data_IF_962170222411
#
_entry.id   IF_962170222411
#
_cell.length_a   1.000
_cell.length_b   1.000
_cell.length_c   1.000
_cell.angle_alpha   90.00
_cell.angle_beta   90.00
_cell.angle_gamma   90.00
#
_symmetry.space_group_name_H-M   'P 1'
#
loop_
_entity.id
_entity.type
_entity.pdbx_description
1 polymer ?
#
# COMPACT_ATOMS: atom_id res chain seq x y z
N UNK A 1 -55.23 -70.91 -11.92
CA UNK A 1 -54.83 -71.08 -13.23
C UNK A 1 -54.04 -69.77 -12.69
N UNK A 2 -52.54 -69.40 -11.81
CA UNK A 2 -51.59 -68.45 -11.62
C UNK A 2 -50.89 -67.88 -13.48
N UNK A 3 -51.23 -66.65 -12.90
CA UNK A 3 -50.52 -66.01 -13.90
C UNK A 3 -49.47 -64.98 -13.35
N UNK A 4 -47.81 -65.62 -12.89
CA UNK A 4 -46.58 -64.92 -12.36
C UNK A 4 -46.74 -63.81 -13.14
N UNK A 5 -46.23 -62.40 -13.00
CA UNK A 5 -46.22 -61.33 -14.17
C UNK A 5 -44.85 -61.55 -13.53
N UNK A 6 -43.62 -62.02 -14.12
CA UNK A 6 -42.40 -61.30 -13.65
C UNK A 6 -41.58 -60.55 -14.53
N UNK A 7 -41.88 -59.54 -13.74
CA UNK A 7 -41.65 -57.86 -14.35
C UNK A 7 -39.51 -57.75 -13.71
N UNK A 8 -39.07 -58.29 -14.54
CA UNK A 8 -37.85 -58.48 -14.45
C UNK A 8 -37.01 -56.70 -14.81
N UNK A 9 -36.36 -56.10 -13.96
CA UNK A 9 -35.86 -55.14 -14.51
C UNK A 9 -34.60 -55.19 -14.82
N UNK A 10 -34.62 -55.25 -16.05
CA UNK A 10 -34.11 -54.85 -17.13
C UNK A 10 -32.82 -53.64 -16.65
N UNK A 11 -32.06 -53.62 -16.00
CA UNK A 11 -30.76 -52.27 -15.73
C UNK A 11 -30.22 -51.84 -17.78
N UNK A 12 -30.97 -51.03 -18.15
CA UNK A 12 -30.65 -50.37 -19.20
C UNK A 12 -29.37 -50.08 -19.12
N UNK A 13 -28.28 -50.82 -19.81
CA UNK A 13 -26.58 -50.23 -20.06
C UNK A 13 -26.71 -49.35 -20.98
N UNK A 14 -26.25 -47.74 -20.35
CA UNK A 14 -26.31 -46.47 -21.27
C UNK A 14 -25.68 -47.19 -22.37
N UNK A 15 -26.05 -46.70 -23.85
CA UNK A 15 -25.10 -46.37 -24.96
C UNK A 15 -25.13 -45.34 -25.37
N UNK A 16 -23.95 -44.82 -25.30
CA UNK A 16 -23.44 -44.16 -25.60
C UNK A 16 -23.86 -43.08 -26.78
N UNK A 17 -25.27 -42.79 -26.37
CA UNK A 17 -25.81 -41.79 -27.70
C UNK A 17 -25.09 -40.21 -27.84
N UNK A 18 -24.93 -39.70 -28.76
CA UNK A 18 -24.83 -38.15 -28.81
C UNK A 18 -25.62 -37.22 -27.75
N UNK A 19 -27.09 -37.98 -27.35
CA UNK A 19 -28.20 -37.61 -26.65
C UNK A 19 -28.19 -37.96 -25.29
N UNK A 20 -26.73 -38.97 -24.96
CA UNK A 20 -26.47 -39.13 -23.71
C UNK A 20 -24.82 -37.98 -23.15
N UNK A 21 -24.58 -37.96 -24.25
CA UNK A 21 -23.07 -36.95 -24.39
C UNK A 21 -23.68 -35.60 -24.28
N UNK A 22 -24.15 -35.21 -24.64
CA UNK A 22 -24.79 -33.74 -24.64
C UNK A 22 -26.02 -33.33 -22.97
N UNK A 23 -26.67 -34.33 -22.32
CA UNK A 23 -26.86 -34.22 -21.23
C UNK A 23 -25.68 -34.28 -20.24
N UNK A 24 -24.54 -34.70 -19.91
CA UNK A 24 -23.60 -34.50 -19.41
C UNK A 24 -23.16 -33.49 -19.24
N UNK A 25 -22.94 -32.90 -20.57
CA UNK A 25 -22.16 -31.63 -21.03
C UNK A 25 -23.15 -30.45 -20.46
N UNK A 26 -24.22 -30.44 -20.05
CA UNK A 26 -25.28 -29.69 -19.79
C UNK A 26 -25.35 -29.57 -18.10
N UNK A 27 -25.22 -30.53 -17.41
CA UNK A 27 -24.73 -30.95 -16.45
C UNK A 27 -23.46 -29.84 -15.70
N UNK A 28 -22.47 -30.53 -16.88
CA UNK A 28 -20.95 -30.17 -16.23
C UNK A 28 -20.77 -28.78 -16.14
N UNK A 29 -21.66 -27.91 -17.54
CA UNK A 29 -21.37 -26.60 -17.47
C UNK A 29 -22.14 -26.15 -16.74
N UNK A 30 -23.22 -26.41 -16.25
CA UNK A 30 -24.10 -25.19 -14.98
C UNK A 30 -22.82 -26.21 -13.50
N UNK A 31 -22.52 -26.58 -13.35
CA UNK A 31 -21.64 -27.27 -12.35
C UNK A 31 -20.43 -26.23 -12.24
N UNK A 32 -19.91 -26.19 -13.50
CA UNK A 32 -18.29 -25.16 -13.73
C UNK A 32 -19.13 -23.64 -13.09
N UNK A 33 -20.15 -23.59 -14.02
CA UNK A 33 -21.06 -21.86 -13.61
C UNK A 33 -21.03 -21.77 -12.33
N UNK A 34 -21.62 -22.76 -11.17
CA UNK A 34 -21.96 -22.54 -10.14
C UNK A 34 -20.31 -22.59 -9.17
N UNK A 35 -19.69 -23.53 -9.63
CA UNK A 35 -17.95 -23.16 -8.97
C UNK A 35 -17.61 -21.88 -9.35
N UNK A 36 -17.45 -21.58 -10.52
CA UNK A 36 -17.32 -19.88 -11.08
C UNK A 36 -18.06 -18.78 -10.36
N UNK A 37 -19.34 -19.16 -9.48
CA UNK A 37 -19.66 -17.90 -9.19
C UNK A 37 -19.71 -18.04 -7.39
N UNK A 38 -19.07 -19.09 -6.75
CA UNK A 38 -18.85 -19.45 -5.49
C UNK A 38 -17.32 -18.67 -5.63
N UNK A 39 -16.22 -19.04 -6.38
CA UNK A 39 -15.33 -18.89 -6.64
C UNK A 39 -14.99 -17.19 -6.37
N UNK A 40 -15.96 -16.52 -7.42
CA UNK A 40 -16.03 -15.42 -7.28
C UNK A 40 -16.57 -14.57 -5.87
N UNK A 41 -17.85 -15.27 -5.79
CA UNK A 41 -18.07 -14.68 -3.95
C UNK A 41 -16.86 -14.96 -3.02
N UNK A 42 -16.08 -16.14 -2.85
CA UNK A 42 -14.66 -15.80 -2.11
C UNK A 42 -13.47 -15.14 -2.35
N UNK A 43 -13.18 -14.63 -3.76
CA UNK A 43 -12.59 -14.18 -4.44
C UNK A 43 -12.82 -12.30 -3.43
N UNK A 44 -14.15 -12.04 -3.78
CA UNK A 44 -14.62 -10.87 -3.33
C UNK A 44 -14.70 -10.50 -1.55
N UNK A 45 -14.49 -11.84 -0.85
CA UNK A 45 -14.73 -11.79 0.65
C UNK A 45 -13.32 -11.89 0.63
N UNK A 46 -12.19 -11.95 0.04
CA UNK A 46 -10.85 -11.90 0.34
C UNK A 46 -10.13 -10.26 -0.21
N UNK A 47 -10.85 -9.86 -1.08
CA UNK A 47 -10.64 -8.62 -1.59
C UNK A 47 -11.25 -7.77 -0.38
N UNK A 48 -12.05 -7.76 0.23
CA UNK A 48 -12.67 -7.16 1.23
C UNK A 48 -11.45 -7.42 2.46
N UNK A 49 -11.52 -8.71 3.18
CA UNK A 49 -10.36 -9.19 3.70
C UNK A 49 -9.18 -8.41 4.00
N UNK A 50 -8.68 -8.14 2.82
CA UNK A 50 -7.25 -7.66 2.25
C UNK A 50 -7.82 -5.71 2.01
N UNK A 51 -8.94 -5.38 2.61
CA UNK A 51 -8.86 -3.57 2.77
C UNK A 51 -9.55 -3.46 1.29
N UNK A 52 -10.34 -3.74 -0.15
CA UNK A 52 -10.46 -3.05 -0.73
C UNK A 52 -10.84 -1.87 -1.02
N UNK A 53 -11.08 -0.88 0.11
CA UNK A 53 -11.71 -0.13 0.31
C UNK A 53 -10.96 0.76 1.39
N UNK A 54 -10.16 0.48 2.05
CA UNK A 54 -9.58 0.67 2.78
C UNK A 54 -8.05 0.18 3.26
N UNK A 55 -7.09 0.65 2.58
CA UNK A 55 -5.84 -0.45 3.24
C UNK A 55 -4.99 0.65 3.70
N UNK A 56 -3.93 0.53 4.60
CA UNK A 56 -2.87 1.10 5.34
C UNK A 56 -1.80 -0.31 5.59
N UNK A 57 -0.56 0.32 4.76
CA UNK A 57 0.61 0.10 4.50
C UNK A 57 1.91 0.68 4.83
N UNK A 58 2.22 -0.24 6.02
CA UNK A 58 3.25 1.11 6.49
C UNK A 58 4.77 -0.29 6.57
N UNK A 59 5.89 0.20 5.90
CA UNK A 59 6.96 -0.24 6.10
C UNK A 59 8.46 0.34 6.42
N UNK A 60 9.42 0.03 6.22
CA UNK A 60 10.19 0.95 6.72
C UNK A 60 11.11 0.45 5.41
N UNK A 61 11.37 1.56 5.09
CA UNK A 61 12.66 1.25 3.67
C UNK A 61 13.90 0.99 3.49
N UNK A 62 13.94 -0.43 2.90
CA UNK A 62 15.13 -1.17 2.62
C UNK A 62 16.36 0.03 2.61
N UNK A 63 17.64 -0.04 3.00
CA UNK A 63 18.73 0.16 2.77
C UNK A 63 19.09 0.39 1.90
N UNK A 64 19.45 -0.93 0.85
CA UNK A 64 19.75 -1.37 -0.49
C UNK A 64 19.57 -0.21 -1.80
N UNK A 65 17.95 0.68 -0.97
CA UNK A 65 17.71 1.08 -2.16
C UNK A 65 18.11 3.02 -1.68
N UNK A 66 18.98 2.87 -0.87
CA UNK A 66 19.49 4.48 -0.32
C UNK A 66 20.60 4.61 -1.03
N UNK A 67 20.58 5.07 -2.07
CA UNK A 67 21.64 5.74 -3.20
C UNK A 67 22.50 6.68 -2.67
N UNK A 68 23.69 6.79 -2.64
CA UNK A 68 24.57 8.06 -2.19
C UNK A 68 24.51 9.09 -3.40
N UNK A 69 23.80 10.37 -3.23
CA UNK A 69 24.15 11.56 -3.91
C UNK A 69 25.18 12.39 -3.56
N UNK A 70 25.58 12.97 -2.31
CA UNK A 70 26.95 14.06 -2.45
C UNK A 70 27.49 13.55 -0.95
N UNK A 71 28.29 14.32 -0.49
CA UNK A 71 28.67 14.07 0.82
C UNK A 71 29.45 15.50 0.64
N UNK A 72 29.35 16.67 0.94
CA UNK A 72 29.71 18.03 1.06
C UNK A 72 29.41 18.95 1.83
N UNK A 73 27.97 18.87 2.14
CA UNK A 73 27.10 20.06 3.11
C UNK A 73 27.81 19.87 3.91
N UNK A 74 28.13 21.30 5.07
CA UNK A 74 27.99 20.96 6.28
C UNK A 74 26.88 22.22 7.01
N UNK A 75 27.07 22.29 8.00
CA UNK A 75 25.32 22.76 8.95
C UNK A 75 25.72 22.91 10.33
N UNK A 76 25.39 24.46 10.21
CA UNK A 76 25.73 25.20 11.48
C UNK A 76 24.33 25.72 11.83
N UNK A 77 24.66 26.66 13.08
CA UNK A 77 23.22 27.10 13.75
C UNK A 77 22.20 27.66 12.63
N UNK A 78 22.69 28.64 11.74
CA UNK A 78 22.02 29.27 10.92
C UNK A 78 21.45 28.13 9.56
N UNK A 79 22.31 27.08 9.49
CA UNK A 79 21.38 26.99 8.19
C UNK A 79 23.25 26.07 7.19
N UNK A 80 22.51 25.76 6.29
CA UNK A 80 23.77 24.58 5.80
C UNK A 80 24.95 26.07 4.87
N UNK A 81 25.98 25.74 5.45
CA UNK A 81 27.05 27.15 5.46
C UNK A 81 27.32 26.74 4.05
N UNK A 82 27.46 28.28 3.43
CA UNK A 82 27.69 28.84 2.38
C UNK A 82 29.34 28.25 1.33
N UNK A 83 28.74 27.51 -0.20
CA UNK A 83 29.87 26.73 -0.53
C UNK A 83 30.35 25.29 0.44
N UNK A 84 29.96 25.70 0.94
CA UNK A 84 30.00 23.56 1.41
C UNK A 84 29.29 22.81 0.76
N UNK A 85 27.96 23.38 0.53
CA UNK A 85 27.23 22.00 -0.10
C UNK A 85 27.68 21.67 -1.82
N UNK A 86 26.91 20.55 -2.54
CA UNK A 86 27.22 20.95 -4.08
C UNK A 86 26.12 21.31 -4.90
N UNK A 87 26.39 21.78 -5.74
CA UNK A 87 25.90 22.99 -7.10
C UNK A 87 24.71 22.17 -7.14
N UNK A 88 25.27 20.93 -7.94
CA UNK A 88 23.82 20.05 -8.61
C UNK A 88 23.05 19.56 -7.20
N UNK A 89 23.28 19.61 -5.96
CA UNK A 89 22.40 19.48 -4.68
C UNK A 89 21.35 20.80 -4.28
N UNK A 90 22.00 21.84 -4.46
CA UNK A 90 21.24 23.32 -4.18
C UNK A 90 20.33 23.43 -5.48
N UNK A 91 21.07 23.41 -6.63
CA UNK A 91 20.04 23.14 -7.68
C UNK A 91 18.90 22.36 -7.48
N UNK A 92 18.86 20.99 -6.90
CA UNK A 92 17.40 20.14 -6.97
C UNK A 92 16.28 21.32 -6.36
N UNK A 93 16.14 22.09 -5.74
CA UNK A 93 15.42 22.76 -5.26
C UNK A 93 15.19 24.51 -5.57
N UNK A 94 16.89 24.78 -5.52
CA UNK A 94 16.98 26.07 -6.19
C UNK A 94 17.47 26.98 -4.78
N UNK A 95 18.19 28.12 -4.90
CA UNK A 95 18.76 28.85 -3.82
C UNK A 95 18.32 28.92 -2.73
N UNK A 96 17.08 29.74 -2.94
CA UNK A 96 16.33 30.27 -1.87
C UNK A 96 15.55 29.40 -0.85
N UNK A 97 14.97 28.34 -1.57
CA UNK A 97 14.10 27.04 -0.96
C UNK A 97 15.27 25.99 0.14
N UNK A 98 16.54 25.72 -0.75
CA UNK A 98 17.74 25.26 -0.65
C UNK A 98 18.10 26.07 0.97
N UNK A 99 18.81 27.53 0.96
CA UNK A 99 19.04 27.74 2.27
C UNK A 99 17.90 27.53 3.42
N UNK A 100 16.46 27.94 2.93
CA UNK A 100 15.37 27.19 4.06
C UNK A 100 15.45 26.46 4.23
N UNK A 101 15.76 25.78 3.89
CA UNK A 101 15.64 23.63 3.90
C UNK A 101 16.75 23.93 5.31
N UNK A 102 17.89 24.03 5.03
CA UNK A 102 19.23 24.12 5.57
C UNK A 102 18.62 24.67 7.06
N UNK A 103 18.48 26.11 6.92
CA UNK A 103 18.03 26.39 8.13
C UNK A 103 16.82 26.10 9.07
N UNK A 104 15.84 25.12 8.17
CA UNK A 104 14.78 24.79 8.94
C UNK A 104 15.27 23.42 9.53
N UNK A 105 16.22 22.51 9.00
CA UNK A 105 17.04 21.30 9.64
C UNK A 105 18.06 21.80 10.87
N UNK A 106 18.67 23.03 10.86
CA UNK A 106 19.21 23.29 11.68
C UNK A 106 18.39 23.72 13.30
N UNK A 107 17.27 24.72 13.00
CA UNK A 107 16.19 24.20 14.15
C UNK A 107 15.31 23.33 14.60
N UNK A 108 15.20 22.26 13.99
CA UNK A 108 14.83 20.87 13.89
C UNK A 108 15.52 20.24 14.92
N UNK A 109 17.18 20.10 14.30
CA UNK A 109 18.43 19.63 15.19
C UNK A 109 18.53 20.44 16.49
N UNK A 110 18.14 21.68 16.54
CA UNK A 110 18.22 22.52 17.94
C UNK A 110 19.51 22.66 18.07
N UNK A 111 20.28 23.19 16.74
CA UNK A 111 21.53 23.37 16.66
C UNK A 111 21.78 24.93 17.24
N UNK A 112 22.87 25.06 18.06
CA UNK A 112 23.12 26.28 18.92
C UNK A 112 24.73 26.96 17.78
N UNK A 113 25.04 28.02 18.21
CA UNK A 113 26.04 29.11 17.99
C UNK A 113 27.06 28.70 18.49
N UNK A 114 27.21 27.93 19.59
CA UNK A 114 28.17 27.39 20.28
C UNK A 114 28.49 25.95 19.54
N UNK A 115 27.40 25.39 18.93
CA UNK A 115 27.86 24.07 18.07
C UNK A 115 28.78 24.49 17.07
N UNK A 116 29.44 22.98 16.60
CA UNK A 116 30.43 23.18 15.62
C UNK A 116 29.72 22.83 14.51
N UNK A 117 29.90 23.02 13.36
CA UNK A 117 29.70 22.43 12.23
C UNK A 117 29.49 20.88 12.01
N UNK A 118 28.16 20.74 11.69
CA UNK A 118 27.84 19.30 11.19
C UNK A 118 27.88 18.65 10.18
N UNK A 119 28.35 17.36 9.97
CA UNK A 119 27.96 17.02 8.43
C UNK A 119 27.18 16.32 8.13
N UNK A 120 26.37 17.19 6.95
CA UNK A 120 25.32 16.03 5.70
C UNK A 120 25.66 15.34 4.86
N UNK A 121 25.07 14.35 4.88
CA UNK A 121 25.03 13.57 3.64
C UNK A 121 23.73 13.25 2.90
N UNK A 122 23.73 13.66 1.26
CA UNK A 122 22.91 14.09 0.94
C UNK A 122 22.53 11.93 0.01
N UNK A 123 21.13 11.59 -0.06
CA UNK A 123 20.90 10.56 0.01
C UNK A 123 19.60 10.72 -0.98
N UNK A 124 19.48 9.81 -1.82
CA UNK A 124 18.52 9.86 -2.68
C UNK A 124 17.41 8.13 -2.44
N UNK A 125 16.33 8.27 -2.68
CA UNK A 125 15.65 7.03 -2.36
C UNK A 125 14.55 7.00 -3.51
N UNK A 126 14.61 6.18 -4.49
CA UNK A 126 14.01 6.35 -6.18
C UNK A 126 14.89 7.14 -7.19
N UNK A 127 14.20 7.64 -8.19
CA UNK A 127 15.13 8.61 -9.13
C UNK A 127 15.89 7.61 -10.04
N UNK A 128 16.06 6.55 -9.75
CA UNK A 128 16.63 5.13 -10.41
C UNK A 128 15.47 4.48 -11.52
N UNK A 129 16.10 3.53 -12.33
CA UNK A 129 14.99 2.94 -13.23
C UNK A 129 14.03 3.09 -13.98
N UNK A 130 14.08 4.36 -14.71
CA UNK A 130 12.47 5.20 -15.08
C UNK A 130 11.69 5.51 -13.83
N UNK A 131 12.11 5.44 -12.16
CA UNK A 131 11.36 5.87 -11.90
C UNK A 131 10.87 7.16 -11.31
N UNK A 132 9.41 7.95 -11.37
CA UNK A 132 8.82 8.82 -12.00
C UNK A 132 9.19 9.53 -10.37
N UNK A 133 9.51 9.33 -9.38
CA UNK A 133 9.47 9.36 -7.83
C UNK A 133 11.03 9.53 -7.95
N UNK A 134 11.48 10.46 -7.03
CA UNK A 134 12.64 10.43 -5.67
C UNK A 134 12.35 11.40 -4.75
N UNK A 135 12.78 10.87 -3.42
CA UNK A 135 12.71 11.59 -2.25
C UNK A 135 14.29 11.68 -1.62
N UNK A 136 14.87 13.07 -1.28
CA UNK A 136 16.26 13.54 -1.26
C UNK A 136 15.93 13.16 0.26
N UNK A 137 17.00 12.77 0.73
CA UNK A 137 17.17 12.31 2.32
C UNK A 137 18.66 12.69 2.94
N UNK A 138 18.52 13.37 3.79
CA UNK A 138 19.78 14.38 4.57
C UNK A 138 19.93 13.46 6.03
N UNK A 139 21.18 12.84 6.09
CA UNK A 139 21.39 11.92 7.14
C UNK A 139 22.75 13.10 8.03
N UNK A 140 22.91 12.81 8.97
CA UNK A 140 23.26 14.48 9.76
C UNK A 140 24.32 13.34 10.87
N UNK A 141 25.77 13.55 10.37
CA UNK A 141 26.83 12.83 11.30
C UNK A 141 27.42 14.57 12.50
N UNK A 142 28.13 14.21 13.43
CA UNK A 142 28.91 14.65 14.19
C UNK A 142 30.11 15.33 13.37
N UNK A 143 30.82 14.28 13.43
CA UNK A 143 31.96 14.21 12.92
C UNK A 143 32.66 14.09 11.74
N UNK A 144 31.63 13.16 11.08
CA UNK A 144 32.12 12.30 9.56
C UNK A 144 31.21 12.90 8.85
N UNK A 145 30.90 12.57 7.42
CA UNK A 145 29.99 12.34 6.73
C UNK A 145 29.23 10.56 6.69
N UNK A 146 28.31 10.76 7.55
CA UNK A 146 27.48 9.47 7.37
C UNK A 146 27.11 8.86 6.21
N UNK A 147 27.15 7.23 5.76
CA UNK A 147 26.69 6.58 5.16
C UNK A 147 25.42 6.82 5.01
N UNK A 148 25.20 6.40 3.66
CA UNK A 148 23.95 6.27 3.09
C UNK A 148 23.12 5.28 3.10
N UNK A 149 23.85 3.83 3.24
CA UNK A 149 24.02 2.33 3.63
C UNK A 149 24.81 2.22 4.24
N UNK A 150 24.98 2.16 5.33
CA UNK A 150 26.28 2.11 6.14
C UNK A 150 26.51 0.56 6.42
N UNK A 151 27.66 -0.11 6.63
CA UNK A 151 27.92 -1.39 7.30
C UNK A 151 28.20 -1.12 8.67
N UNK A 152 27.95 -1.82 9.10
CA UNK A 152 27.73 -1.96 10.88
C UNK A 152 27.05 -0.47 11.54
N UNK A 153 26.95 -0.33 12.81
CA UNK A 153 26.05 0.73 13.52
C UNK A 153 26.95 2.30 13.64
N UNK A 154 25.97 3.34 12.40
CA UNK A 154 26.17 4.95 12.50
C UNK A 154 25.51 5.31 13.49
N UNK A 155 26.25 6.46 14.28
CA UNK A 155 25.72 7.11 14.90
C UNK A 155 25.49 8.74 14.07
N UNK A 156 23.97 8.83 14.54
CA UNK A 156 24.02 10.15 13.30
C UNK A 156 23.07 11.02 14.74
N UNK A 157 23.08 12.64 14.25
CA UNK A 157 22.31 13.69 15.08
C UNK A 157 21.12 13.87 14.49
N UNK A 158 20.84 12.99 13.44
CA UNK A 158 19.28 13.45 13.04
C UNK A 158 19.33 12.80 11.76
N UNK A 159 18.15 12.46 10.91
CA UNK A 159 17.90 12.39 9.74
C UNK A 159 16.45 13.25 8.90
N UNK A 160 16.63 13.84 8.38
CA UNK A 160 15.35 14.22 7.49
C UNK A 160 15.00 14.17 6.36
N UNK A 161 13.74 13.76 5.68
CA UNK A 161 13.15 13.50 4.21
C UNK A 161 12.60 14.57 4.02
N UNK A 162 13.17 14.87 2.43
CA UNK A 162 12.69 15.94 1.91
C UNK A 162 11.56 15.86 0.16
N UNK A 163 10.38 16.00 0.32
CA UNK A 163 9.51 15.28 -0.54
C UNK A 163 9.18 16.61 -1.14
N UNK A 164 8.41 16.37 -2.86
CA UNK A 164 7.73 17.51 -2.95
C UNK A 164 6.00 17.39 -2.60
N UNK A 165 5.22 18.49 -2.26
CA UNK A 165 4.19 18.54 -1.83
C UNK A 165 3.43 19.39 -3.41
N UNK A 166 2.01 18.34 -3.27
CA UNK A 166 1.32 19.50 -3.93
C UNK A 166 0.11 19.21 -4.15
N UNK A 167 -0.74 20.56 -3.51
CA UNK A 167 -1.76 20.78 -3.02
C UNK A 167 -2.84 21.66 -3.09
N UNK A 168 -3.73 22.26 -3.05
CA UNK A 168 -4.51 22.80 -3.57
C UNK A 168 -3.69 24.36 -2.85
N UNK A 169 -3.20 24.56 -1.92
CA UNK A 169 -2.87 25.45 -1.08
C UNK A 169 -1.33 26.13 -1.68
N UNK A 170 -0.41 24.74 -1.96
CA UNK A 170 0.81 25.28 -2.72
C UNK A 170 1.02 24.73 -4.43
N UNK A 171 -0.17 25.48 -5.59
CA UNK A 171 -0.31 25.10 -6.19
C UNK A 171 0.91 24.90 -7.56
N UNK A 172 1.49 25.69 -7.26
CA UNK A 172 2.63 25.60 -8.14
C UNK A 172 4.04 24.37 -7.26
N UNK A 173 3.80 23.45 -6.19
CA UNK A 173 4.48 22.95 -5.80
C UNK A 173 5.33 23.27 -4.66
N UNK A 174 5.37 22.74 -3.29
CA UNK A 174 6.59 23.39 -2.26
C UNK A 174 7.07 22.00 -2.09
N UNK A 175 8.03 22.10 -0.90
CA UNK A 175 8.72 20.79 -0.59
C UNK A 175 8.63 20.80 0.89
N UNK A 176 7.94 19.16 1.64
CA UNK A 176 7.61 18.74 2.87
C UNK A 176 9.00 18.35 3.42
N UNK A 177 9.63 19.00 4.34
CA UNK A 177 10.63 18.43 4.91
C UNK A 177 10.17 17.95 6.26
N UNK A 178 10.79 16.23 6.45
CA UNK A 178 10.46 15.75 7.81
C UNK A 178 11.20 15.07 8.31
N UNK A 179 11.54 15.55 9.74
CA UNK A 179 12.84 15.52 10.73
C UNK A 179 12.48 14.77 11.43
N UNK A 180 13.54 13.61 11.52
CA UNK A 180 13.88 13.29 13.16
C UNK A 180 15.34 13.69 13.47
N UNK A 181 15.29 14.13 15.15
CA UNK A 181 16.12 14.66 15.72
C UNK A 181 16.44 13.97 17.46
N UNK A 182 17.25 13.62 17.25
CA UNK A 182 17.86 13.07 18.21
C UNK A 182 18.37 14.00 19.63
N UNK A 183 18.23 15.73 19.14
CA UNK A 183 17.92 16.37 19.98
C UNK A 183 16.53 16.71 20.91
N UNK A 184 15.68 15.83 20.79
CA UNK A 184 14.28 15.93 20.84
C UNK A 184 13.84 14.60 21.89
N UNK A 185 13.42 14.04 22.76
CA UNK A 185 12.72 13.02 23.10
C UNK A 185 11.72 12.42 22.03
N UNK A 186 12.30 10.92 21.45
CA UNK A 186 10.82 10.07 20.93
C UNK A 186 9.95 9.89 21.77
N UNK A 187 8.90 10.27 20.71
CA UNK A 187 7.55 10.27 20.98
C UNK A 187 7.17 8.71 19.81
N UNK A 188 7.25 8.14 20.46
CA UNK A 188 6.36 6.63 19.88
C UNK A 188 4.57 6.69 19.63
N UNK A 189 4.04 6.49 18.45
CA UNK A 189 2.83 6.19 18.08
C UNK A 189 2.69 4.50 17.52
N UNK A 190 1.86 3.93 17.56
CA UNK A 190 1.62 2.36 17.35
C UNK A 190 0.18 2.72 16.36
N UNK A 191 0.71 2.66 14.94
CA UNK A 191 -0.25 2.87 14.41
C UNK A 191 -0.83 0.88 13.76
N UNK A 192 -2.29 0.84 13.53
CA UNK A 192 -2.56 -0.67 13.32
C UNK A 192 -2.32 -0.59 11.86
N UNK A 193 -1.98 -1.69 11.35
CA UNK A 193 -1.74 -1.83 9.89
C UNK A 193 -2.12 -3.38 9.49
N UNK A 194 -2.89 -3.45 8.35
CA UNK A 194 -2.93 -4.91 7.55
C UNK A 194 -1.86 -6.08 8.12
N UNK A 195 -0.48 -5.38 7.73
CA UNK A 195 0.49 -6.67 8.48
C UNK A 195 0.60 -7.06 9.90
N UNK A 196 -0.17 -5.66 11.10
CA UNK A 196 0.29 -5.71 12.26
C UNK A 196 0.69 -4.46 12.55
N UNK A 197 0.57 -4.18 14.08
CA UNK A 197 0.84 -3.09 14.62
C UNK A 197 2.39 -2.44 14.72
N UNK A 198 2.58 -1.59 13.56
CA UNK A 198 4.01 -0.36 14.10
C UNK A 198 4.28 0.56 14.43
N UNK A 199 5.31 0.88 15.15
CA UNK A 199 5.51 1.87 15.87
C UNK A 199 6.47 2.79 15.16
N UNK A 200 5.69 4.26 14.76
CA UNK A 200 6.56 5.05 14.25
C UNK A 200 6.94 6.67 15.22
N UNK A 201 7.58 7.38 15.35
CA UNK A 201 7.91 8.51 15.90
C UNK A 201 7.11 9.53 15.68
N UNK A 202 5.75 9.85 16.35
CA UNK A 202 4.81 11.09 16.69
C UNK A 202 5.75 12.19 16.66
N UNK A 203 7.01 12.32 17.31
CA UNK A 203 8.27 13.48 17.12
C UNK A 203 8.46 14.45 16.46
N UNK A 204 8.55 13.35 14.82
CA UNK A 204 9.05 13.64 13.58
C UNK A 204 8.35 15.25 13.38
N UNK A 205 8.85 16.37 13.36
CA UNK A 205 8.91 17.41 12.86
C UNK A 205 8.47 17.45 11.23
N UNK A 206 7.28 18.35 11.00
CA UNK A 206 6.75 18.05 9.94
C UNK A 206 6.81 20.16 9.59
N UNK A 207 7.77 20.20 8.18
CA UNK A 207 7.61 21.75 7.73
C UNK A 207 7.61 21.54 6.53
N UNK A 208 6.66 22.64 5.89
CA UNK A 208 6.69 22.57 4.21
C UNK A 208 7.61 23.90 3.91
N UNK A 209 8.20 23.91 3.16
CA UNK A 209 9.30 24.81 2.59
C UNK A 209 8.47 24.79 1.39
N UNK A 210 7.92 26.43 1.36
CA UNK A 210 7.72 26.76 -0.15
C UNK A 210 9.04 27.26 -1.42
N UNK A 211 9.12 27.45 -3.24
CA UNK A 211 10.11 27.90 -3.38
C UNK A 211 10.59 29.17 -3.38
N UNK A 212 9.94 30.21 -2.57
CA UNK A 212 10.57 31.75 -1.96
C UNK A 212 10.80 31.55 -0.36
N UNK A 213 11.19 30.56 0.07
CA UNK A 213 11.85 30.22 1.40
C UNK A 213 10.84 30.41 2.47
N UNK A 214 9.42 30.21 2.44
CA UNK A 214 8.67 30.88 3.55
C UNK A 214 8.57 29.37 3.60
N UNK A 215 8.55 29.27 5.65
CA UNK A 215 8.28 27.97 5.95
C UNK A 215 6.80 27.98 6.74
N UNK A 216 5.83 26.50 6.65
CA UNK A 216 4.60 26.38 7.37
C UNK A 216 5.19 25.09 8.53
N UNK A 217 4.87 25.12 9.64
CA UNK A 217 4.44 24.29 10.19
C UNK A 217 3.25 23.65 9.94
N UNK A 218 3.73 22.01 10.00
CA UNK A 218 2.80 20.94 9.85
C UNK A 218 2.40 19.94 10.82
N UNK A 219 1.57 19.25 10.94
CA UNK A 219 1.00 18.15 12.02
C UNK A 219 1.89 17.10 11.50
N UNK A 220 2.80 16.57 12.13
CA UNK A 220 2.90 15.05 11.73
C UNK A 220 2.64 14.26 11.25
N UNK A 221 1.42 14.10 10.94
CA UNK A 221 0.75 13.08 10.03
C UNK A 221 0.22 14.04 8.75
N UNK A 222 1.18 15.04 8.26
CA UNK A 222 0.85 15.58 6.91
C UNK A 222 1.16 14.94 6.12
N UNK A 223 0.49 14.35 4.85
CA UNK A 223 0.06 13.71 3.88
C UNK A 223 1.37 14.80 2.77
N UNK A 224 2.57 14.04 1.92
CA UNK A 224 3.66 14.46 0.65
C UNK A 224 2.66 14.33 -0.34
N UNK A 225 1.45 13.56 -0.64
CA UNK A 225 1.30 13.46 -1.86
C UNK A 225 -0.41 13.08 -1.86
N UNK A 226 -1.19 13.17 -2.64
CA UNK A 226 -2.89 13.16 -2.20
C UNK A 226 -3.41 12.88 -4.24
N UNK A 227 -3.06 11.11 -4.31
CA UNK A 227 -3.56 11.40 -5.64
C UNK A 227 -5.05 10.61 -5.64
N UNK A 228 -5.89 11.08 -6.52
CA UNK A 228 -7.21 10.58 -6.65
C UNK A 228 -7.75 9.97 -8.17
N UNK A 229 -8.60 9.03 -7.80
CA UNK A 229 -9.15 8.04 -8.95
C UNK A 229 -10.93 8.00 -8.77
N UNK A 230 -11.10 8.64 -9.86
CA UNK A 230 -12.50 8.47 -10.02
C UNK A 230 -12.87 7.57 -11.05
N UNK A 231 -13.40 6.36 -10.80
CA UNK A 231 -13.40 4.78 -11.92
C UNK A 231 -14.80 5.00 -11.67
N UNK A 232 -16.07 5.66 -11.04
CA UNK A 232 -16.89 5.35 -11.13
C UNK A 232 -17.88 6.75 -11.23
N UNK A 233 -17.70 7.38 -9.89
CA UNK A 233 -18.72 8.96 -10.13
C UNK A 233 -17.98 9.55 -8.71
N UNK A 234 -18.44 11.23 -8.46
CA UNK A 234 -17.91 11.77 -7.68
C UNK A 234 -18.04 11.53 -6.32
N UNK A 235 -18.98 10.48 -5.99
CA UNK A 235 -19.46 9.99 -4.98
C UNK A 235 -18.50 8.55 -4.33
N UNK A 236 -18.04 8.10 -5.09
CA UNK A 236 -16.98 6.91 -4.52
C UNK A 236 -15.36 7.30 -5.49
N UNK A 237 -15.00 8.04 -4.98
CA UNK A 237 -13.81 9.02 -4.67
C UNK A 237 -13.24 7.81 -4.20
N UNK A 238 -12.18 7.36 -5.00
CA UNK A 238 -10.65 6.89 -4.55
C UNK A 238 -9.32 7.45 -4.07
N UNK A 239 -9.24 7.69 -2.74
CA UNK A 239 -7.99 8.96 -2.48
C UNK A 239 -6.57 7.99 -2.28
N UNK A 240 -5.60 8.09 -2.36
CA UNK A 240 -4.38 7.28 -1.71
C UNK A 240 -3.35 8.67 -2.04
N UNK A 241 -2.53 8.60 -0.45
CA UNK A 241 -1.84 9.41 -0.24
C UNK A 241 -0.74 8.50 0.77
N UNK A 242 0.54 9.20 0.73
CA UNK A 242 1.75 8.69 1.51
C UNK A 242 2.18 9.67 2.80
N UNK A 243 2.34 9.39 3.60
CA UNK A 243 2.70 9.97 4.82
C UNK A 243 4.33 9.57 5.62
N UNK A 244 5.32 10.45 5.28
CA UNK A 244 6.84 9.89 5.98
C UNK A 244 6.97 9.75 7.35
N UNK A 245 7.30 9.14 7.48
CA UNK A 245 7.86 8.46 9.23
C UNK A 245 9.11 7.92 9.12
N UNK A 246 9.78 8.24 10.35
CA UNK A 246 10.82 7.19 11.09
C UNK A 246 10.18 6.22 12.17
N UNK A 247 10.87 5.34 12.21
CA UNK A 247 10.81 3.80 12.75
C UNK A 247 11.65 3.73 13.85
N UNK A 248 11.08 3.48 15.18
CA UNK A 248 12.57 2.48 15.69
C UNK A 248 12.49 1.36 15.49
N UNK A 249 13.67 0.89 14.93
CA UNK A 249 14.23 -0.27 14.32
C UNK A 249 15.33 -1.25 15.25
N UNK A 250 14.95 -1.41 16.94
CA UNK A 250 15.49 -1.58 17.94
C UNK A 250 15.23 -3.77 17.83
N UNK A 251 14.09 -4.04 17.28
CA UNK A 251 14.10 -5.32 17.15
C UNK A 251 14.21 -6.15 15.87
N UNK A 252 14.88 -5.07 15.02
CA UNK A 252 14.76 -5.72 13.61
C UNK A 252 16.49 -5.49 13.05
N UNK A 253 17.29 -4.51 13.82
CA UNK A 253 18.72 -4.82 14.16
C UNK A 253 19.43 -5.61 13.67
N UNK A 254 19.42 -7.32 14.09
CA UNK A 254 20.00 -7.89 14.18
C UNK A 254 19.96 -8.63 12.74
N UNK A 255 19.03 -8.42 11.82
CA UNK A 255 18.68 -8.90 10.49
C UNK A 255 19.23 -7.54 9.36
N UNK A 256 20.41 -6.55 9.89
CA UNK A 256 20.62 -5.79 8.97
C UNK A 256 22.24 -5.64 8.73
N UNK A 257 22.44 -5.83 8.03
CA UNK A 257 24.29 -5.93 7.45
C UNK A 257 24.29 -3.99 7.66
N UNK A 258 24.01 -3.20 8.25
CA UNK A 258 23.71 -1.99 9.00
C UNK A 258 23.19 -1.08 9.17
N UNK A 259 23.12 -0.24 10.34
CA UNK A 259 21.66 0.85 10.22
C UNK A 259 22.17 1.98 11.28
N UNK A 260 21.58 3.11 10.63
CA UNK A 260 21.76 4.68 11.49
C UNK A 260 21.25 4.89 13.47
N UNK A 261 21.76 4.66 13.75
CA UNK A 261 21.09 4.97 15.41
C UNK A 261 21.53 6.36 15.36
N UNK A 262 20.56 7.12 16.72
CA UNK A 262 20.43 8.19 17.47
C UNK A 262 21.43 8.00 18.31
N UNK A 263 22.96 8.85 18.35
CA UNK A 263 24.00 9.31 19.15
C UNK A 263 23.26 8.85 20.93
N UNK A 264 22.69 10.71 21.10
CA UNK A 264 22.37 10.40 22.36
C UNK A 264 21.51 9.30 23.06
N UNK A 265 20.52 8.95 22.17
CA UNK A 265 19.50 8.21 22.45
C UNK A 265 19.93 6.81 22.55
N UNK A 266 20.43 6.42 21.58
CA UNK A 266 21.16 4.93 21.37
C UNK A 266 19.58 4.56 20.35
N UNK A 267 18.57 4.99 19.85
CA UNK A 267 17.47 4.51 19.15
C UNK A 267 18.17 4.01 17.84
N UNK A 268 17.90 2.85 17.43
CA UNK A 268 18.37 2.81 16.01
C UNK A 268 17.05 2.95 15.17
N UNK A 269 17.55 3.93 13.93
CA UNK A 269 16.18 4.22 13.20
C UNK A 269 16.31 4.23 11.64
N UNK A 270 14.96 4.15 11.25
CA UNK A 270 14.32 3.81 9.82
C UNK A 270 13.69 4.85 8.85
N UNK A 271 13.43 5.23 8.20
CA UNK A 271 13.00 6.31 7.53
C UNK A 271 11.85 5.00 6.26
N UNK A 272 10.57 5.31 6.23
CA UNK A 272 9.70 4.36 5.22
C UNK A 272 8.13 5.66 5.16
N UNK A 273 7.68 4.97 4.50
CA UNK A 273 6.15 5.91 4.34
C UNK A 273 4.89 5.00 4.71
N UNK A 274 3.95 5.74 5.59
CA UNK A 274 2.69 4.52 5.64
C UNK A 274 1.84 5.37 4.19
N UNK A 275 1.79 4.42 3.12
CA UNK A 275 0.72 3.82 2.19
C UNK A 275 -0.49 3.56 2.20
N UNK A 276 -1.18 4.31 2.00
CA UNK A 276 -2.95 4.12 2.21
C UNK A 276 -3.53 4.63 1.61
N UNK A 277 -4.87 4.11 1.02
CA UNK A 277 -6.05 4.24 0.56
C UNK A 277 -7.56 4.70 0.89
N UNK A 278 -8.36 5.48 0.68
CA UNK A 278 -9.47 5.29 1.42
C UNK A 278 -10.47 5.40 -0.09
N UNK A 279 -11.96 5.03 0.11
CA UNK A 279 -12.93 5.19 -0.62
C UNK A 279 -13.89 6.06 -0.36
N UNK A 280 -14.39 6.89 -0.71
CA UNK A 280 -15.38 7.71 -0.08
C UNK A 280 -17.04 7.12 -0.68
N UNK A 281 -17.93 6.55 0.27
CA UNK A 281 -18.90 6.15 0.69
C UNK A 281 -19.01 4.21 0.27
N UNK A 282 -17.52 3.99 1.05
CA UNK A 282 -17.77 3.02 0.51
C UNK A 282 -18.74 1.22 0.74
N UNK A 283 -19.16 2.36 1.50
CA UNK A 283 -20.46 1.35 2.43
C UNK A 283 -21.97 1.38 1.66
N UNK A 284 -22.06 2.27 0.78
CA UNK A 284 -23.10 2.42 -0.43
C UNK A 284 -22.80 1.12 -1.51
N UNK A 285 -21.81 1.24 -1.50
CA UNK A 285 -21.20 0.35 -2.65
C UNK A 285 -20.98 -1.29 -2.10
N UNK A 286 -20.75 -1.34 -1.00
CA UNK A 286 -20.72 -2.54 -0.43
C UNK A 286 -22.40 -3.11 -0.20
N UNK A 287 -23.51 -2.31 0.35
CA UNK A 287 -24.51 -2.62 0.25
C UNK A 287 -24.93 -2.82 -1.20
N UNK A 288 -24.79 -2.00 -1.96
CA UNK A 288 -25.32 -2.64 -3.56
C UNK A 288 -25.19 -3.38 -4.00
N UNK A 289 -23.34 -4.13 -3.96
CA UNK A 289 -22.68 -5.70 -4.21
C UNK A 289 -23.31 -6.72 -3.48
N UNK A 290 -23.83 -6.24 -2.06
CA UNK A 290 -24.52 -7.22 -1.54
C UNK A 290 -25.81 -7.43 -1.90
N UNK A 291 -26.51 -6.58 -2.08
CA UNK A 291 -27.92 -6.67 -2.98
C UNK A 291 -28.24 -7.71 -4.10
N UNK A 292 -27.15 -6.86 -5.25
CA UNK A 292 -26.76 -7.75 -6.41
C UNK A 292 -26.28 -9.44 -5.97
N UNK A 293 -25.31 -9.79 -5.21
CA UNK A 293 -25.39 -10.55 -4.52
C UNK A 293 -26.74 -11.39 -4.20
N UNK A 294 -27.16 -11.01 -3.03
CA UNK A 294 -28.62 -11.63 -2.90
C UNK A 294 -29.42 -11.95 -3.72
N UNK A 295 -30.11 -11.33 -4.95
CA UNK A 295 -30.81 -11.15 -5.69
C UNK A 295 -30.29 -12.13 -6.82
N UNK A 296 -28.97 -11.72 -7.05
CA UNK A 296 -28.08 -13.12 -8.28
C UNK A 296 -28.25 -14.30 -7.85
N UNK A 297 -28.46 -15.01 -6.48
CA UNK A 297 -28.16 -16.22 -5.87
C UNK A 297 -29.87 -16.49 -6.07
N UNK A 298 -30.81 -15.91 -4.89
CA UNK A 298 -31.96 -16.30 -5.27
C UNK A 298 -32.76 -16.59 -7.04
N UNK A 299 -32.26 -15.63 -7.47
CA UNK A 299 -32.24 -16.28 -9.27
C UNK A 299 -31.93 -17.44 -9.52
N UNK A 300 -30.32 -17.48 -9.15
CA UNK A 300 -29.48 -18.75 -9.69
C UNK A 300 -29.98 -20.26 -8.73
N UNK A 301 -30.46 -20.01 -7.80
CA UNK A 301 -30.88 -21.01 -7.04
C UNK A 301 -32.13 -21.94 -7.41
N UNK A 302 -32.62 -21.88 -8.34
CA UNK A 302 -33.72 -22.49 -8.97
C UNK A 302 -32.79 -23.65 -10.02
N UNK A 303 -32.21 -22.72 -10.71
CA UNK A 303 -30.99 -23.77 -11.35
C UNK A 303 -30.32 -24.80 -10.96
N UNK A 304 -30.13 -24.25 -10.09
CA UNK A 304 -28.88 -24.91 -9.10
C UNK A 304 -29.47 -26.13 -8.48
N UNK A 305 -30.88 -26.16 -7.89
CA UNK A 305 -32.04 -27.60 -7.19
C UNK A 305 -32.24 -28.19 -8.53
N UNK A 306 -32.53 -27.18 -10.25
CA UNK A 306 -33.01 -28.32 -10.97
C UNK A 306 -30.92 -29.22 -11.65
N UNK A 307 -30.19 -28.15 -11.56
CA UNK A 307 -29.06 -29.11 -11.84
C UNK A 307 -28.69 -30.27 -10.97
N UNK A 308 -29.05 -30.00 -9.75
CA UNK A 308 -28.37 -31.39 -8.42
C UNK A 308 -29.47 -32.33 -8.83
N UNK A 309 -30.88 -32.22 -8.74
CA UNK A 309 -31.84 -33.48 -9.28
C UNK A 309 -31.74 -33.74 -10.80
N UNK A 310 -30.58 -32.64 -11.71
CA UNK A 310 -30.52 -33.29 -13.04
C UNK A 310 -28.78 -34.32 -13.01
N UNK A 311 -28.13 -33.52 -12.03
CA UNK A 311 -27.61 -35.21 -12.28
C UNK A 311 -28.23 -36.13 -11.43
N UNK A 312 -28.15 -36.45 -10.02
CA UNK A 312 -28.63 -37.70 -9.66
C UNK A 312 -29.69 -38.16 -10.43
N UNK A 313 -30.66 -37.16 -11.01
CA UNK A 313 -31.58 -38.81 -12.20
C UNK A 313 -30.70 -39.19 -13.12
N UNK A 314 -29.43 -38.34 -13.87
CA UNK A 314 -28.59 -38.82 -14.60
C UNK A 314 -27.43 -40.28 -14.11
N UNK A 315 -27.36 -40.06 -12.77
CA UNK A 315 -26.70 -40.99 -11.83
C UNK A 315 -27.34 -42.33 -12.02
N UNK A 316 -28.73 -42.27 -11.66
CA UNK A 316 -29.75 -43.40 -11.43
C UNK A 316 -30.52 -43.73 -12.92
N UNK A 317 -29.96 -43.16 -14.20
CA UNK A 317 -30.75 -43.53 -15.37
C UNK A 317 -32.33 -43.55 -15.38
N UNK A 318 -32.62 -42.43 -14.61
CA UNK A 318 -33.99 -41.78 -14.62
C UNK A 318 -33.90 -40.76 -16.11
N UNK A 319 -35.04 -40.88 -16.08
CA UNK A 319 -35.56 -39.87 -17.43
C UNK A 319 -35.16 -38.24 -16.73
N UNK A 320 -34.72 -37.01 -17.20
CA UNK A 320 -34.23 -35.89 -16.45
C UNK A 320 -34.57 -34.52 -17.08
N UNK A 321 -35.34 -34.05 -16.38
CA UNK A 321 -35.36 -32.62 -16.93
C UNK A 321 -33.97 -31.56 -16.78
N UNK A 322 -32.84 -31.38 -17.52
CA UNK A 322 -32.03 -30.59 -17.75
C UNK A 322 -32.03 -29.21 -18.40
N UNK A 323 -31.83 -28.42 -17.74
CA UNK A 323 -32.00 -27.09 -18.04
C UNK A 323 -30.94 -26.36 -18.38
N UNK A 324 -30.14 -25.78 -19.17
CA UNK A 324 -28.93 -24.86 -19.91
C UNK A 324 -28.50 -23.46 -20.10
N UNK A 325 -28.23 -23.17 -18.05
CA UNK A 325 -27.68 -21.89 -17.40
C UNK A 325 -27.41 -21.20 -18.65
N UNK A 326 -26.26 -21.34 -20.18
CA UNK A 326 -25.92 -20.83 -20.74
C UNK A 326 -26.69 -20.22 -22.51
N UNK A 327 -27.93 -21.48 -22.59
CA UNK A 327 -28.63 -21.36 -23.57
C UNK A 327 -29.71 -19.88 -23.40
N UNK A 328 -30.17 -19.82 -21.81
CA UNK A 328 -31.37 -18.89 -21.60
C UNK A 328 -32.61 -19.83 -22.24
N UNK A 329 -32.65 -20.94 -22.45
CA UNK A 329 -33.46 -21.34 -23.57
C UNK A 329 -34.20 -23.02 -22.60
N UNK A 330 -35.61 -22.97 -22.14
CA UNK A 330 -36.05 -24.11 -21.57
C UNK A 330 -36.50 -24.88 -23.02
N UNK A 331 -36.04 -25.96 -23.26
CA UNK A 331 -36.28 -27.20 -23.95
C UNK A 331 -37.34 -28.11 -23.30
N UNK A 332 -37.95 -27.65 -23.50
CA UNK A 332 -39.22 -29.64 -23.02
C UNK A 332 -39.27 -30.65 -23.77
N UNK A 333 -38.41 -31.06 -23.85
CA UNK A 333 -38.93 -32.50 -24.62
C UNK A 333 -38.61 -33.94 -23.43
#
# INVERSE_FOLDING_TARGET
MAGQHNGGRRRARPKLSATYISKWLRVLSNIFAGVLILGTGVLVLLLLYQGMFYSQWIRPMALDKWNPMFKSCRLDALGFVPGTCDDEEVQSTGDVAWASIGAQLAMDLLRNESDGQVFVTTCLIGGYENAAWATVMFVVGGDIFPDCHPVGEQAILGMAALETIGNDDFPFGAYLLSTFSDARPFVGVTIPTADGPVNVAQSTIKTIVTTDGSKHSTPWDTHNYVASVNSLNRLFFMRLWVVAHFFNISNNVKSLDGYSFANATGIPVAFGWDNSHHVDHYLLLLAFQSLVCFVSLGLLSNDGVITLEGLSGLLKNKPVLTYDILASLERRK
#
